data_IF_086710041959
#
_entry.id   IF_086710041959
#
_cell.length_a   1.000
_cell.length_b   1.000
_cell.length_c   1.000
_cell.angle_alpha   90.00
_cell.angle_beta   90.00
_cell.angle_gamma   90.00
#
_symmetry.space_group_name_H-M   'P 1'
#
loop_
_entity.id
_entity.type
_entity.pdbx_description
1 polymer ?
#
# COMPACT_ATOMS: atom_id res chain seq x y z
N UNK A 1 -1.68 43.42 12.68
CA UNK A 1 -0.96 44.38 13.85
C UNK A 1 -1.39 45.72 13.72
N UNK A 2 -2.46 45.30 12.54
CA UNK A 2 -3.13 46.98 11.99
C UNK A 2 -4.70 47.08 12.91
N UNK A 3 -5.29 46.04 13.81
CA UNK A 3 -6.15 45.40 14.37
C UNK A 3 -5.99 45.89 15.96
N UNK A 4 -5.28 45.75 16.25
CA UNK A 4 -4.17 45.74 17.76
C UNK A 4 -4.35 47.29 17.85
N UNK A 5 -4.03 47.89 17.06
CA UNK A 5 -3.31 49.55 17.33
C UNK A 5 -4.99 50.56 16.90
N UNK A 6 -6.09 49.78 16.10
CA UNK A 6 -7.19 50.41 16.35
C UNK A 6 -8.02 50.04 18.05
N UNK A 7 -7.98 48.84 17.90
CA UNK A 7 -8.30 48.93 19.49
C UNK A 7 -7.90 49.68 20.47
N UNK A 8 -6.44 49.61 20.76
CA UNK A 8 -5.81 50.51 21.83
C UNK A 8 -6.05 52.32 21.43
N UNK A 9 -6.30 52.96 20.35
CA UNK A 9 -6.82 54.35 20.27
C UNK A 9 -8.37 54.27 20.38
N UNK A 10 -9.17 53.34 20.51
CA UNK A 10 -10.16 53.46 20.50
C UNK A 10 -10.57 53.24 22.17
N UNK A 11 -9.59 52.50 22.98
CA UNK A 11 -9.74 52.22 24.49
C UNK A 11 -9.11 53.67 25.02
N UNK A 12 -8.16 54.69 24.16
CA UNK A 12 -7.62 55.56 24.54
C UNK A 12 -8.46 56.99 24.68
N UNK A 13 -9.00 56.41 23.61
CA UNK A 13 -10.46 57.64 23.21
C UNK A 13 -11.20 57.54 24.17
N UNK A 14 -11.70 56.29 24.19
CA UNK A 14 -12.92 56.10 26.00
C UNK A 14 -12.03 56.70 26.92
N UNK A 15 -10.99 56.47 27.53
CA UNK A 15 -10.53 56.56 28.25
C UNK A 15 -9.92 58.46 28.35
N UNK A 16 -9.40 59.10 27.38
CA UNK A 16 -9.71 60.57 27.36
C UNK A 16 -10.98 61.22 27.45
N UNK A 17 -12.30 60.93 27.27
CA UNK A 17 -13.47 61.53 26.72
C UNK A 17 -13.80 61.93 28.28
N UNK A 18 -13.63 61.28 29.22
CA UNK A 18 -13.82 61.65 30.72
C UNK A 18 -13.28 63.10 31.17
N UNK A 19 -11.72 63.06 30.58
CA UNK A 19 -11.05 64.12 31.07
C UNK A 19 -11.37 65.57 29.88
N UNK A 20 -11.59 65.27 28.89
CA UNK A 20 -11.94 66.17 28.13
C UNK A 20 -13.32 67.04 28.29
N UNK A 21 -14.59 66.27 29.06
CA UNK A 21 -15.86 66.41 29.21
C UNK A 21 -15.40 67.36 30.77
N UNK A 22 -14.65 66.67 31.28
CA UNK A 22 -14.57 67.37 32.65
C UNK A 22 -13.31 68.88 32.78
N UNK A 23 -12.67 69.24 31.65
CA UNK A 23 -12.15 70.00 31.04
C UNK A 23 -12.71 71.05 30.51
N UNK A 24 -13.74 70.75 29.59
CA UNK A 24 -14.90 71.17 28.67
C UNK A 24 -15.84 72.30 29.46
N UNK A 25 -16.20 71.66 31.09
CA UNK A 25 -17.17 72.19 31.76
C UNK A 25 -16.95 72.08 33.51
N UNK A 26 -16.11 73.01 33.41
CA UNK A 26 -15.97 73.62 34.96
C UNK A 26 -16.91 74.89 34.70
N UNK A 27 -17.82 74.30 34.76
CA UNK A 27 -19.36 75.86 35.17
C UNK A 27 -19.23 75.36 37.25
N UNK A 28 -19.10 76.68 38.05
CA UNK A 28 -19.29 76.75 39.18
C UNK A 28 -20.21 75.87 39.86
N UNK A 29 -20.14 74.94 40.84
CA UNK A 29 -20.66 74.77 41.89
C UNK A 29 -22.12 75.84 42.34
N UNK A 30 -23.41 75.08 42.46
CA UNK A 30 -24.61 75.78 43.04
C UNK A 30 -24.17 75.33 44.14
N UNK A 31 -24.53 76.22 45.51
CA UNK A 31 -24.37 76.32 46.80
C UNK A 31 -25.44 75.60 46.72
N UNK A 32 -26.25 74.43 46.91
CA UNK A 32 -27.41 74.23 48.09
C UNK A 32 -28.27 73.21 47.19
N UNK A 33 -27.20 71.81 46.98
CA UNK A 33 -28.06 70.32 46.56
C UNK A 33 -27.60 69.57 47.49
N UNK A 34 -28.04 68.23 47.17
CA UNK A 34 -27.89 67.36 48.44
C UNK A 34 -26.37 66.53 47.69
N UNK A 35 -25.43 66.18 48.74
CA UNK A 35 -24.19 65.72 48.06
C UNK A 35 -24.04 64.24 47.65
N UNK A 36 -25.60 63.60 47.44
CA UNK A 36 -25.51 62.21 47.00
C UNK A 36 -25.39 61.95 45.63
N UNK A 37 -25.95 63.21 44.55
CA UNK A 37 -25.25 62.84 43.06
C UNK A 37 -24.09 62.69 42.55
N UNK A 38 -22.95 62.85 43.49
CA UNK A 38 -21.80 63.07 42.36
C UNK A 38 -20.83 61.72 42.94
N UNK A 39 -21.77 60.56 44.10
CA UNK A 39 -20.97 59.49 44.36
C UNK A 39 -22.17 58.68 43.46
N UNK A 40 -22.85 58.58 42.26
CA UNK A 40 -23.65 58.02 41.02
C UNK A 40 -22.23 57.82 40.18
N UNK A 41 -21.69 59.34 39.72
CA UNK A 41 -20.97 59.04 38.36
C UNK A 41 -19.60 58.54 38.71
N UNK A 42 -18.96 58.67 39.84
CA UNK A 42 -17.77 58.27 40.26
C UNK A 42 -18.05 56.35 39.85
N UNK A 43 -19.05 56.03 40.77
CA UNK A 43 -19.52 54.69 40.69
C UNK A 43 -19.98 53.80 39.17
N UNK A 44 -20.52 54.41 37.66
CA UNK A 44 -20.84 54.09 36.67
C UNK A 44 -19.23 54.34 36.15
N UNK A 45 -18.52 55.59 36.29
CA UNK A 45 -17.25 55.57 35.70
C UNK A 45 -16.08 53.74 36.15
N UNK A 46 -16.26 53.85 37.36
CA UNK A 46 -15.47 52.42 37.76
C UNK A 46 -16.17 51.08 37.47
N UNK A 47 -17.70 51.76 37.14
CA UNK A 47 -18.47 50.23 36.81
C UNK A 47 -17.82 49.87 34.90
N UNK A 48 -18.00 50.94 34.42
CA UNK A 48 -17.77 51.05 33.40
C UNK A 48 -16.03 50.70 32.58
N UNK A 49 -14.86 51.05 33.68
CA UNK A 49 -13.61 50.94 33.46
C UNK A 49 -13.24 49.13 33.70
N UNK A 50 -14.23 48.92 35.19
CA UNK A 50 -14.27 47.25 35.38
C UNK A 50 -14.68 46.32 34.16
N UNK A 51 -15.50 46.72 33.54
CA UNK A 51 -16.33 45.94 32.08
C UNK A 51 -15.11 46.27 31.35
N UNK A 52 -14.83 47.30 30.83
CA UNK A 52 -13.93 47.33 29.71
C UNK A 52 -12.30 46.51 29.81
N UNK A 53 -11.89 46.23 31.25
CA UNK A 53 -10.86 45.35 31.47
C UNK A 53 -11.07 44.05 31.37
N UNK A 54 -12.39 43.77 31.69
CA UNK A 54 -12.53 42.48 31.57
C UNK A 54 -12.95 41.67 30.73
N UNK A 55 -13.33 42.79 29.20
CA UNK A 55 -13.39 42.54 28.40
C UNK A 55 -12.30 42.42 27.52
N UNK A 56 -11.43 42.99 27.63
CA UNK A 56 -10.01 43.58 26.84
C UNK A 56 -9.54 42.17 27.40
N UNK A 57 -9.21 41.77 28.79
CA UNK A 57 -8.99 40.69 29.65
C UNK A 57 -9.09 39.27 28.97
N UNK A 58 -10.46 38.80 28.46
CA UNK A 58 -11.29 38.13 27.77
C UNK A 58 -11.27 37.52 26.35
N UNK A 59 -10.66 39.03 25.81
CA UNK A 59 -10.63 38.90 24.34
C UNK A 59 -8.95 38.82 24.15
N UNK A 60 -8.14 39.29 25.00
CA UNK A 60 -6.73 38.73 25.42
C UNK A 60 -6.46 37.19 25.65
N UNK A 61 -6.84 36.64 26.24
CA UNK A 61 -7.16 35.03 26.79
C UNK A 61 -7.40 34.45 25.71
N UNK A 62 -8.74 35.01 24.78
CA UNK A 62 -9.51 34.39 23.77
C UNK A 62 -8.12 34.57 22.45
N UNK A 63 -7.61 35.19 22.12
CA UNK A 63 -6.63 35.74 21.23
C UNK A 63 -5.81 34.22 21.32
N UNK A 64 -5.04 34.84 22.60
CA UNK A 64 -3.94 34.27 23.36
C UNK A 64 -3.92 32.25 22.91
N UNK A 65 -5.10 31.72 23.35
CA UNK A 65 -5.94 30.31 23.24
C UNK A 65 -6.00 30.04 21.69
N UNK A 66 -6.44 30.94 20.85
CA UNK A 66 -6.54 30.61 19.06
C UNK A 66 -4.75 30.62 18.63
N UNK A 67 -4.03 31.72 18.99
CA UNK A 67 -2.51 31.59 18.46
C UNK A 67 -1.99 29.91 19.06
N UNK A 68 -2.32 29.81 19.94
CA UNK A 68 -1.71 28.21 21.18
C UNK A 68 -2.31 27.22 19.97
N UNK A 69 -3.87 27.02 19.46
CA UNK A 69 -3.98 25.95 18.77
C UNK A 69 -3.38 26.19 17.33
N UNK A 70 -3.83 27.35 16.78
CA UNK A 70 -2.41 26.96 15.22
C UNK A 70 -1.28 27.09 15.07
N UNK A 71 -0.32 27.09 16.84
CA UNK A 71 0.53 26.56 16.96
C UNK A 71 1.31 25.00 16.55
N UNK A 72 -0.18 24.95 17.27
CA UNK A 72 0.19 23.22 17.66
C UNK A 72 -0.34 22.17 16.58
N UNK A 73 -1.61 22.87 15.59
CA UNK A 73 -2.25 22.59 14.76
C UNK A 73 -1.14 22.72 13.36
N UNK A 74 0.27 23.79 13.35
CA UNK A 74 0.48 23.47 12.49
C UNK A 74 2.23 22.74 12.45
N UNK A 75 2.64 22.42 14.04
CA UNK A 75 3.48 21.45 14.00
C UNK A 75 3.12 20.04 13.46
N UNK A 76 1.64 19.73 13.59
CA UNK A 76 1.35 18.58 13.46
C UNK A 76 0.88 18.11 12.09
N UNK A 77 1.05 19.07 11.48
CA UNK A 77 0.95 19.07 9.93
C UNK A 77 2.16 18.92 9.35
N UNK A 78 3.58 19.45 9.83
CA UNK A 78 4.78 19.72 9.51
C UNK A 78 5.11 18.22 9.54
N UNK A 79 4.76 17.52 11.09
CA UNK A 79 4.88 16.06 11.16
C UNK A 79 4.22 15.11 10.14
N UNK A 80 2.86 15.13 10.10
CA UNK A 80 2.06 14.29 9.70
C UNK A 80 2.96 14.49 7.45
N UNK A 81 3.02 15.39 7.29
CA UNK A 81 3.67 15.78 5.99
C UNK A 81 5.10 14.87 5.89
N UNK A 82 5.84 15.18 6.98
CA UNK A 82 7.14 14.14 7.00
C UNK A 82 6.99 12.96 6.96
N UNK A 83 5.97 12.35 7.64
CA UNK A 83 5.59 10.57 7.68
C UNK A 83 4.80 10.64 6.51
N UNK A 84 3.95 11.16 5.84
CA UNK A 84 3.94 10.78 4.24
C UNK A 84 4.67 10.66 3.65
N UNK A 85 6.22 11.97 3.48
CA UNK A 85 7.23 11.93 2.45
C UNK A 85 7.74 10.71 2.70
N UNK A 86 7.97 9.95 4.17
CA UNK A 86 8.95 8.36 4.62
C UNK A 86 8.42 7.71 4.19
N UNK A 87 6.77 7.37 3.88
CA UNK A 87 6.21 6.51 3.63
C UNK A 87 6.02 6.32 2.01
N UNK A 88 5.91 7.57 1.47
CA UNK A 88 5.78 7.37 0.10
C UNK A 88 7.20 6.61 -0.93
N UNK A 89 8.15 7.09 0.27
CA UNK A 89 9.86 7.05 -0.48
C UNK A 89 9.28 5.34 -0.09
N UNK A 90 9.42 4.69 1.15
CA UNK A 90 9.28 3.39 1.72
C UNK A 90 8.36 2.74 0.40
N UNK A 91 7.19 2.73 0.16
CA UNK A 91 6.21 2.84 -0.94
C UNK A 91 6.79 2.23 -2.51
N UNK A 92 8.29 3.11 -2.77
CA UNK A 92 8.55 3.49 -3.98
C UNK A 92 9.76 2.46 -3.98
N UNK A 93 10.44 2.55 -2.84
CA UNK A 93 11.47 1.32 -2.05
C UNK A 93 10.53 -0.42 -2.74
N UNK A 94 9.55 0.04 -2.06
CA UNK A 94 9.13 -1.59 -2.50
C UNK A 94 8.12 -1.91 -4.16
N UNK A 95 7.78 -1.03 -4.25
CA UNK A 95 7.59 -1.30 -5.70
C UNK A 95 8.24 -1.75 -6.46
N UNK A 96 10.02 -0.93 -6.67
CA UNK A 96 10.82 -1.13 -7.69
C UNK A 96 11.66 -2.58 -6.87
N UNK A 97 11.46 -3.21 -5.99
CA UNK A 97 11.90 -3.97 -5.30
C UNK A 97 10.88 -5.64 -5.86
N UNK A 98 9.60 -5.34 -6.13
CA UNK A 98 8.41 -5.98 -6.56
C UNK A 98 8.50 -6.12 -7.86
N UNK A 99 9.00 -5.35 -8.96
CA UNK A 99 9.49 -5.26 -9.98
C UNK A 99 10.54 -5.95 -10.71
N UNK A 100 11.31 -5.33 -9.58
CA UNK A 100 12.92 -6.31 -9.84
C UNK A 100 12.27 -7.99 -9.71
N UNK A 101 11.60 -8.07 -8.56
CA UNK A 101 11.10 -10.00 -8.74
C UNK A 101 10.63 -10.60 -9.21
N UNK A 102 9.61 -9.76 -9.93
CA UNK A 102 8.70 -10.28 -10.80
C UNK A 102 9.90 -10.40 -12.36
N UNK A 103 10.54 -9.71 -11.99
CA UNK A 103 11.41 -9.43 -13.89
C UNK A 103 12.35 -11.35 -13.85
N UNK A 104 13.29 -10.88 -11.99
CA UNK A 104 13.85 -12.13 -11.84
C UNK A 104 13.01 -13.62 -12.33
N UNK A 105 11.79 -13.57 -11.88
CA UNK A 105 10.93 -14.86 -11.87
C UNK A 105 10.43 -14.99 -13.48
N UNK A 106 10.40 -14.11 -14.35
CA UNK A 106 9.95 -14.31 -15.41
C UNK A 106 11.88 -14.90 -16.56
N UNK A 107 12.74 -14.30 -16.05
CA UNK A 107 13.66 -15.02 -16.55
C UNK A 107 14.28 -15.96 -16.45
N UNK A 108 14.44 -16.74 -14.85
CA UNK A 108 14.00 -17.90 -14.53
C UNK A 108 13.23 -18.92 -15.15
N UNK A 109 11.95 -18.48 -15.29
CA UNK A 109 10.95 -19.39 -16.03
C UNK A 109 11.20 -19.38 -17.89
N UNK A 110 11.84 -18.36 -18.27
CA UNK A 110 12.21 -18.76 -19.41
C UNK A 110 13.93 -19.77 -19.84
N UNK A 111 14.38 -19.25 -18.59
CA UNK A 111 16.18 -20.33 -18.62
C UNK A 111 15.12 -21.54 -17.92
N UNK A 112 14.46 -21.63 -17.28
CA UNK A 112 14.06 -23.27 -17.37
C UNK A 112 13.21 -23.82 -18.19
N UNK A 113 12.16 -23.37 -19.02
CA UNK A 113 11.87 -23.92 -20.34
C UNK A 113 12.84 -23.72 -21.69
N UNK A 114 13.27 -23.23 -21.17
CA UNK A 114 14.66 -23.38 -22.39
C UNK A 114 15.36 -24.70 -21.98
N UNK A 115 15.88 -24.94 -20.54
CA UNK A 115 16.58 -25.69 -20.13
C UNK A 115 15.18 -27.15 -20.43
N UNK A 116 14.21 -27.63 -20.25
CA UNK A 116 13.33 -28.29 -21.10
C UNK A 116 13.28 -29.20 -22.37
N UNK A 117 13.55 -27.55 -23.33
CA UNK A 117 13.36 -27.79 -24.49
C UNK A 117 15.15 -28.69 -24.49
N UNK A 118 16.45 -28.11 -24.32
CA UNK A 118 17.50 -28.46 -23.93
C UNK A 118 17.77 -30.59 -23.76
N UNK A 119 16.57 -30.07 -22.50
CA UNK A 119 16.98 -31.67 -21.99
C UNK A 119 16.03 -33.00 -22.63
N UNK A 120 15.17 -32.46 -24.02
CA UNK A 120 14.65 -33.59 -24.81
C UNK A 120 15.15 -34.47 -25.24
N UNK A 121 16.79 -34.65 -25.31
CA UNK A 121 17.35 -35.38 -26.48
C UNK A 121 18.10 -36.30 -25.75
N UNK A 122 16.68 -37.42 -25.55
CA UNK A 122 17.44 -38.30 -24.78
C UNK A 122 18.43 -39.49 -25.67
N UNK A 123 19.51 -39.82 -25.52
CA UNK A 123 20.83 -40.75 -26.16
C UNK A 123 19.58 -42.27 -26.46
N UNK A 124 19.11 -42.74 -27.59
CA UNK A 124 18.39 -43.74 -27.84
C UNK A 124 19.54 -44.73 -28.41
N UNK A 125 19.65 -45.60 -28.35
CA UNK A 125 20.78 -46.70 -28.84
C UNK A 125 19.81 -47.00 -30.00
N UNK A 126 20.50 -46.94 -31.27
CA UNK A 126 20.23 -47.26 -32.83
C UNK A 126 19.76 -48.38 -33.12
N UNK A 127 20.22 -49.19 -32.69
CA UNK A 127 19.85 -51.04 -32.65
C UNK A 127 18.68 -51.16 -31.91
N UNK A 128 18.94 -51.09 -30.57
CA UNK A 128 18.20 -51.90 -29.61
C UNK A 128 17.27 -51.01 -29.14
N UNK A 129 16.82 -49.52 -29.27
CA UNK A 129 16.08 -48.70 -28.62
C UNK A 129 16.26 -48.59 -27.33
N UNK A 130 17.14 -49.05 -26.53
CA UNK A 130 17.43 -48.58 -25.49
C UNK A 130 17.62 -47.34 -24.99
N UNK A 131 17.22 -46.58 -23.67
CA UNK A 131 17.60 -45.22 -23.53
C UNK A 131 19.17 -45.43 -22.53
N UNK A 132 20.21 -44.43 -23.04
CA UNK A 132 20.92 -44.10 -21.00
C UNK A 132 20.62 -43.36 -20.78
N UNK A 133 21.08 -43.19 -19.33
CA UNK A 133 20.75 -42.50 -18.45
C UNK A 133 21.95 -41.53 -18.23
N UNK A 134 21.48 -40.92 -17.12
CA UNK A 134 22.85 -39.64 -16.89
C UNK A 134 24.07 -40.77 -15.98
N UNK A 135 23.63 -42.00 -15.57
CA UNK A 135 24.87 -42.47 -14.73
C UNK A 135 25.60 -43.67 -15.69
N UNK A 136 24.92 -43.44 -17.48
CA UNK A 136 25.68 -44.56 -18.51
C UNK A 136 24.99 -45.42 -18.56
N UNK A 137 23.93 -45.59 -17.81
CA UNK A 137 23.31 -47.24 -18.00
C UNK A 137 22.38 -47.10 -19.21
N UNK A 138 22.04 -48.80 -19.45
CA UNK A 138 21.16 -48.86 -20.92
C UNK A 138 19.82 -49.43 -19.86
N UNK A 139 18.59 -48.39 -20.34
CA UNK A 139 17.27 -48.83 -19.68
C UNK A 139 16.49 -48.80 -20.82
N UNK A 140 15.55 -49.96 -20.49
CA UNK A 140 14.26 -50.46 -21.46
C UNK A 140 13.18 -48.92 -21.28
N UNK A 141 13.58 -48.83 -22.64
CA UNK A 141 12.46 -47.37 -22.41
C UNK A 141 10.92 -47.46 -21.86
N UNK A 142 10.09 -48.28 -21.50
CA UNK A 142 9.23 -48.22 -20.79
C UNK A 142 9.50 -47.97 -19.23
N UNK A 143 10.51 -48.68 -18.98
CA UNK A 143 10.66 -48.37 -17.60
C UNK A 143 11.71 -47.36 -17.15
N UNK A 144 12.64 -46.15 -18.51
CA UNK A 144 12.26 -45.27 -18.28
C UNK A 144 11.92 -44.27 -18.10
N UNK A 145 10.73 -44.10 -18.87
CA UNK A 145 9.84 -43.14 -19.40
C UNK A 145 9.04 -43.29 -17.73
N UNK A 146 8.20 -45.06 -17.40
CA UNK A 146 7.78 -44.47 -15.91
C UNK A 146 8.18 -44.15 -15.40
N UNK A 147 9.55 -43.97 -14.67
CA UNK A 147 10.47 -43.79 -13.50
C UNK A 147 10.90 -42.06 -13.74
N UNK A 148 10.65 -41.90 -14.83
CA UNK A 148 11.18 -40.13 -15.60
C UNK A 148 10.06 -39.36 -15.58
N UNK A 149 8.53 -40.17 -15.79
CA UNK A 149 7.51 -39.46 -16.14
C UNK A 149 6.35 -40.30 -15.45
N UNK A 150 5.35 -39.34 -14.92
CA UNK A 150 4.20 -39.84 -14.41
C UNK A 150 3.11 -40.36 -14.75
N UNK A 151 3.38 -41.71 -16.15
CA UNK A 151 2.79 -41.91 -16.71
C UNK A 151 2.53 -43.84 -16.56
N UNK A 152 1.44 -44.31 -16.75
CA UNK A 152 1.31 -45.82 -16.52
C UNK A 152 1.38 -46.35 -17.85
N UNK A 153 2.13 -47.96 -18.02
CA UNK A 153 1.92 -48.31 -19.42
C UNK A 153 0.50 -49.31 -19.25
N UNK A 154 -0.10 -49.49 -20.46
CA UNK A 154 -1.01 -50.57 -20.50
C UNK A 154 -0.83 -51.43 -21.81
N UNK A 155 -0.87 -52.66 -21.58
CA UNK A 155 -0.88 -53.16 -22.62
C UNK A 155 -1.53 -53.73 -24.09
N UNK A 156 -1.72 -53.41 -25.12
CA UNK A 156 -2.99 -53.28 -26.17
C UNK A 156 -2.41 -53.71 -27.35
N UNK A 157 -2.78 -54.30 -28.14
CA UNK A 157 -2.63 -54.97 -29.70
C UNK A 157 -3.21 -53.54 -30.57
N UNK A 158 -2.07 -53.39 -31.43
CA UNK A 158 -3.12 -52.38 -32.52
C UNK A 158 -4.29 -53.29 -33.48
N UNK A 159 -4.76 -53.24 -34.19
CA UNK A 159 -5.45 -53.91 -35.45
C UNK A 159 -4.73 -54.39 -36.11
N UNK A 160 -3.43 -53.67 -36.68
CA UNK A 160 -2.73 -54.38 -37.75
C UNK A 160 -2.00 -55.65 -37.45
N UNK A 161 -1.29 -55.27 -36.39
CA UNK A 161 -0.20 -56.32 -35.89
C UNK A 161 -1.22 -57.75 -35.23
N UNK A 162 -2.30 -57.16 -34.92
CA UNK A 162 -3.17 -58.53 -34.75
C UNK A 162 -3.67 -59.10 -35.91
N UNK A 163 -3.94 -58.42 -37.40
CA UNK A 163 -3.64 -59.47 -38.53
C UNK A 163 -2.72 -59.64 -38.80
N UNK A 164 -1.63 -59.24 -38.83
CA UNK A 164 0.19 -60.43 -38.98
C UNK A 164 -0.10 -61.32 -38.42
N UNK A 165 -0.37 -61.14 -36.68
CA UNK A 165 -0.41 -62.23 -35.39
C UNK A 165 -1.28 -63.86 -36.51
N UNK A 166 -2.46 -63.25 -36.69
CA UNK A 166 -3.45 -64.47 -37.20
C UNK A 166 -2.99 -65.05 -38.53
N UNK A 167 -2.38 -64.05 -39.43
CA UNK A 167 -1.81 -64.42 -40.97
C UNK A 167 -0.64 -65.65 -40.60
N UNK A 168 0.34 -65.15 -39.59
CA UNK A 168 1.67 -65.91 -38.91
C UNK A 168 0.81 -67.12 -38.29
N UNK A 169 -0.09 -67.03 -37.38
CA UNK A 169 -0.55 -68.47 -36.76
C UNK A 169 -1.33 -69.13 -37.72
N UNK A 170 -1.94 -69.06 -38.93
CA UNK A 170 -2.57 -69.48 -39.87
C UNK A 170 -1.12 -70.37 -40.77
N UNK A 171 -0.82 -69.46 -41.04
CA UNK A 171 0.58 -70.62 -41.91
C UNK A 171 1.62 -71.63 -41.08
N UNK A 172 1.28 -70.74 -39.64
CA UNK A 172 2.24 -72.24 -38.85
C UNK A 172 1.13 -73.29 -38.72
N UNK A 173 0.09 -73.20 -38.87
CA UNK A 173 -1.15 -74.31 -39.07
C UNK A 173 -1.10 -75.53 -39.95
N UNK A 174 -0.70 -74.47 -41.09
CA UNK A 174 -1.05 -74.90 -42.37
C UNK A 174 0.85 -75.75 -42.28
N UNK A 175 1.88 -74.85 -42.38
CA UNK A 175 2.55 -75.84 -42.25
C UNK A 175 3.07 -77.59 -41.59
N UNK A 176 2.16 -76.99 -40.10
CA UNK A 176 1.87 -78.43 -39.27
C UNK A 176 1.37 -79.14 -39.96
N UNK A 177 0.27 -78.97 -40.16
CA UNK A 177 -0.90 -80.19 -41.09
C UNK A 177 -0.20 -80.93 -41.97
N UNK A 178 0.68 -79.96 -42.96
CA UNK A 178 1.56 -80.79 -43.93
C UNK A 178 2.33 -81.38 -43.23
N UNK A 179 3.42 -80.70 -42.14
CA UNK A 179 3.79 -82.03 -41.66
C UNK A 179 3.36 -83.50 -41.27
N UNK A 180 2.47 -83.01 -40.72
CA UNK A 180 1.64 -84.31 -40.11
C UNK A 180 1.23 -85.22 -40.90
N UNK A 181 0.58 -84.73 -42.10
CA UNK A 181 0.14 -85.39 -43.83
C UNK A 181 1.62 -86.34 -44.72
N UNK A 182 2.73 -85.85 -43.85
CA UNK A 182 3.76 -86.33 -44.51
C UNK A 182 4.32 -87.47 -43.93
N UNK A 183 4.10 -87.29 -42.29
CA UNK A 183 4.57 -88.21 -41.36
C UNK A 183 3.35 -89.61 -41.26
N UNK A 184 2.09 -89.41 -42.01
CA UNK A 184 1.17 -90.41 -41.46
C UNK A 184 1.35 -91.54 -42.86
#
# INVERSE_FOLDING_TARGET
MKDTIRLLLFSLLILCCPLWLFAAGSDPVPSGGPARLWTSYEAAMLAMAMFVIGAVGTYMALRVRLRNRSRELLTVLAELRRKNKELEAEVEEREQVEKDKERLIQELKEALENLRKLRGLLPICAYCKKIRDDQGYWNQLESYIAQHADVTFTHSVCPECAKKIYEELQAYKDAEAKKKAATA
#
